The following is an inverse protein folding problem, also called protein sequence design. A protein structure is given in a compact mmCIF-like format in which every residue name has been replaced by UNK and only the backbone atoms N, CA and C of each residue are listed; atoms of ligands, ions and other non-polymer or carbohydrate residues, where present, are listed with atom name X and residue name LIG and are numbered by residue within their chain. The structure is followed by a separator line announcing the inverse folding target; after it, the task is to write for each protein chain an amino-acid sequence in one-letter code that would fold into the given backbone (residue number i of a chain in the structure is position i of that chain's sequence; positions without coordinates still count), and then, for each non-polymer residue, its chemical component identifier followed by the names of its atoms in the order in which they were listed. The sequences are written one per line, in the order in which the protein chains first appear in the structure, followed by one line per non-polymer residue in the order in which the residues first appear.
data_IF_896400263061
#
_entry.id   IF_896400263061
#
_cell.length_a   1.000
_cell.length_b   1.000
_cell.length_c   1.000
_cell.angle_alpha   90.00
_cell.angle_beta   90.00
_cell.angle_gamma   90.00
#
_symmetry.space_group_name_H-M   'P 1'
#
loop_
_entity.id
_entity.type
_entity.pdbx_description
1 polymer ?
#
# COMPACT_ATOMS: atom_id res chain seq x y z
N UNK A 1 1.18 12.83 5.37
CA UNK A 1 1.33 12.22 6.84
C UNK A 1 1.35 11.12 6.72
N UNK A 2 2.45 10.03 7.66
CA UNK A 2 2.27 8.70 7.79
C UNK A 2 1.09 7.84 8.29
N UNK A 3 1.08 7.10 8.31
CA UNK A 3 -0.31 5.99 8.56
C UNK A 3 0.40 5.19 9.28
N UNK A 4 0.16 5.55 10.73
CA UNK A 4 0.20 3.80 11.81
C UNK A 4 -1.02 3.43 12.65
N UNK A 5 -0.95 2.17 12.94
CA UNK A 5 -2.13 1.85 14.25
C UNK A 5 -2.64 3.01 14.94
N UNK A 6 -1.79 3.86 15.11
CA UNK A 6 -2.27 5.02 16.17
C UNK A 6 -3.18 6.44 15.72
N UNK A 7 -2.95 6.40 14.17
CA UNK A 7 -3.47 7.49 13.53
C UNK A 7 -4.57 7.25 12.54
N UNK A 8 -4.92 5.62 12.69
CA UNK A 8 -6.39 5.40 11.78
C UNK A 8 -7.07 6.00 11.57
N UNK A 9 -7.52 6.80 13.16
CA UNK A 9 -8.90 7.51 13.26
C UNK A 9 -8.87 9.13 12.51
N UNK A 10 -7.80 9.14 12.28
CA UNK A 10 -7.72 10.77 11.99
C UNK A 10 -7.63 10.64 10.43
N UNK A 11 -8.05 9.24 9.52
CA UNK A 11 -8.40 9.08 8.08
C UNK A 11 -9.49 8.71 7.89
N UNK A 12 -9.89 9.59 6.40
CA UNK A 12 -11.18 9.08 6.21
C UNK A 12 -11.08 7.81 5.50
N UNK A 13 -11.55 6.70 5.38
CA UNK A 13 -12.21 5.44 4.86
C UNK A 13 -13.74 5.32 4.58
N UNK A 14 -13.69 5.14 3.13
CA UNK A 14 -15.07 4.48 2.44
C UNK A 14 -15.70 3.63 3.46
N UNK A 15 -15.43 2.78 3.83
CA UNK A 15 -16.01 1.94 4.97
C UNK A 15 -14.88 1.21 5.87
N UNK A 16 -15.89 0.62 6.84
CA UNK A 16 -14.61 -0.22 7.72
C UNK A 16 -13.94 -1.72 7.58
N UNK A 17 -14.23 -2.09 6.05
CA UNK A 17 -13.35 -3.16 5.42
C UNK A 17 -12.10 -2.41 4.93
N UNK A 18 -12.35 -1.09 4.17
CA UNK A 18 -11.29 -0.27 3.98
C UNK A 18 -9.96 -0.47 5.15
N UNK A 19 -10.73 0.26 6.14
CA UNK A 19 -9.90 0.41 7.80
C UNK A 19 -9.37 -0.82 8.39
N UNK A 20 -9.88 -1.56 8.06
CA UNK A 20 -9.21 -3.41 8.62
C UNK A 20 -8.34 -3.81 7.40
N UNK A 21 -8.33 -3.11 6.16
CA UNK A 21 -7.16 -3.45 5.59
C UNK A 21 -5.95 -3.14 5.45
N UNK A 22 -6.16 -1.96 5.76
CA UNK A 22 -4.91 -1.23 5.90
C UNK A 22 -4.06 -1.06 7.81
N UNK A 23 -5.30 -1.27 8.79
CA UNK A 23 -4.80 -1.76 10.15
C UNK A 23 -4.05 -2.86 9.90
N UNK A 24 -4.58 -4.43 9.56
CA UNK A 24 -3.94 -5.37 8.58
C UNK A 24 -2.37 -5.09 8.01
N UNK A 25 -2.13 -3.71 7.24
CA UNK A 25 -1.12 -3.90 6.56
C UNK A 25 0.11 -2.75 7.52
N UNK A 26 -0.87 -1.88 8.62
CA UNK A 26 0.87 -1.52 9.40
C UNK A 26 1.01 -2.02 10.69
N UNK A 27 0.31 -3.10 10.64
CA UNK A 27 0.18 -4.09 12.06
C UNK A 27 1.23 -5.46 11.64
N UNK A 28 0.56 -5.92 10.28
CA UNK A 28 1.61 -7.39 10.26
C UNK A 28 2.71 -7.00 9.06
N UNK A 29 3.03 -5.86 8.01
CA UNK A 29 4.15 -5.68 7.26
C UNK A 29 4.73 -4.41 7.72
N UNK A 30 6.40 -4.27 7.46
CA UNK A 30 7.27 -2.94 7.51
C UNK A 30 6.55 -2.09 6.77
N UNK A 31 5.79 -2.23 5.84
CA UNK A 31 5.03 -1.07 4.41
C UNK A 31 5.25 0.09 5.36
N UNK A 32 5.94 1.59 5.09
CA UNK A 32 5.66 2.56 5.46
C UNK A 32 4.83 3.18 4.56
N UNK A 33 3.26 3.83 4.87
CA UNK A 33 2.58 4.18 4.12
C UNK A 33 2.36 5.59 3.99
N UNK A 34 2.38 6.54 3.01
CA UNK A 34 2.42 7.84 3.18
C UNK A 34 0.74 8.11 2.49
N UNK A 35 0.03 9.41 3.32
CA UNK A 35 -1.00 9.39 2.86
C UNK A 35 -1.15 11.14 3.16
N UNK A 36 -2.28 11.69 2.28
CA UNK A 36 -2.48 13.05 2.14
C UNK A 36 -3.89 13.43 2.37
N UNK A 37 -4.06 13.97 3.28
CA UNK A 37 -4.98 14.35 4.47
C UNK A 37 -6.30 14.44 3.32
N UNK A 38 -6.30 15.09 2.71
CA UNK A 38 -7.83 15.23 1.83
C UNK A 38 -8.06 13.96 0.75
N UNK A 39 -7.85 12.72 1.15
CA UNK A 39 -8.37 11.54 -0.18
C UNK A 39 -8.73 10.72 0.60
N UNK A 40 -9.68 10.20 0.69
CA UNK A 40 -10.47 9.30 0.77
C UNK A 40 -9.88 8.17 0.66
N UNK A 41 -9.39 7.25 1.45
CA UNK A 41 -9.37 5.37 1.23
C UNK A 41 -10.38 4.71 0.74
N UNK A 42 -10.31 4.32 -0.23
CA UNK A 42 -11.12 3.34 -0.64
C UNK A 42 -10.91 2.26 -0.77
N UNK A 43 -12.07 0.95 -0.56
CA UNK A 43 -11.41 -0.69 -0.33
C UNK A 43 -10.65 -0.72 -1.91
N UNK A 44 -10.87 -0.72 -2.77
CA UNK A 44 -10.31 -0.77 -4.03
C UNK A 44 -8.49 -0.62 -3.44
N UNK A 45 -8.62 0.81 -3.02
CA UNK A 45 -7.22 1.21 -2.77
C UNK A 45 -6.42 0.64 -1.59
N UNK A 46 -7.42 0.30 -0.58
CA UNK A 46 -6.60 -0.55 0.80
C UNK A 46 -6.31 -1.78 -0.09
N UNK A 47 -7.20 -2.47 -0.50
CA UNK A 47 -6.66 -3.58 -1.32
C UNK A 47 -5.21 -3.72 -2.14
N UNK A 48 -5.21 -2.91 -3.01
CA UNK A 48 -3.93 -2.98 -3.85
C UNK A 48 -2.92 -3.02 -2.61
N UNK A 49 -3.19 -1.53 -1.92
CA UNK A 49 -1.96 -1.26 -0.23
C UNK A 49 -1.45 -3.11 0.16
N UNK A 50 -2.70 -3.39 0.62
CA UNK A 50 -2.76 -4.72 1.22
C UNK A 50 -1.75 -5.61 0.72
N UNK A 51 -2.19 -6.06 -0.97
CA UNK A 51 -1.60 -7.06 -1.96
C UNK A 51 0.19 -6.60 -2.14
N UNK A 52 0.27 -5.00 -2.42
CA UNK A 52 1.78 -5.27 -2.23
C UNK A 52 2.22 -4.77 -1.10
N UNK A 53 1.93 -4.89 0.15
CA UNK A 53 2.95 -5.26 1.30
C UNK A 53 2.74 -6.19 1.51
N UNK A 54 2.22 -6.97 1.54
CA UNK A 54 1.80 -8.48 1.83
C UNK A 54 3.31 -8.79 0.42
N UNK A 55 3.25 -8.83 -0.71
CA UNK A 55 4.34 -9.23 -1.75
C UNK A 55 5.45 -8.56 -1.49
N UNK A 56 5.66 -7.83 -1.49
CA UNK A 56 7.27 -7.06 -0.22
C UNK A 56 7.77 -7.77 0.47
N UNK A 57 6.69 -8.34 1.45
CA UNK A 57 7.26 -8.70 2.58
C UNK A 57 7.59 -10.55 2.47
N UNK A 58 6.86 -11.05 1.78
CA UNK A 58 7.22 -12.32 0.84
C UNK A 58 8.50 -12.34 -0.04
N UNK A 59 9.16 -10.99 -0.93
CA UNK A 59 10.17 -10.67 -1.56
C UNK A 59 11.47 -10.61 -0.72
N UNK A 60 11.49 -10.29 0.49
CA UNK A 60 12.46 -9.96 1.46
C UNK A 60 13.13 -8.93 1.37
N UNK A 61 12.27 -8.07 0.36
CA UNK A 61 13.06 -6.57 0.00
C UNK A 61 12.16 -5.23 0.44
N UNK A 62 12.99 -4.56 1.19
CA UNK A 62 11.62 -3.58 1.99
C UNK A 62 11.27 -2.47 0.71
N UNK A 63 10.04 -2.10 0.45
CA UNK A 63 9.27 -1.71 -0.08
C UNK A 63 8.69 -0.63 0.27
N UNK A 64 9.48 0.53 -0.48
CA UNK A 64 8.59 1.47 0.13
C UNK A 64 7.80 1.97 -1.56
N UNK A 65 6.45 2.25 -0.87
CA UNK A 65 5.71 2.14 -1.94
C UNK A 65 5.02 4.19 -2.27
N UNK A 66 5.86 4.46 -3.11
CA UNK A 66 5.26 6.02 -3.25
C UNK A 66 4.34 6.00 -4.32
N UNK A 67 3.32 6.93 -4.24
CA UNK A 67 2.19 7.66 -4.72
C UNK A 67 2.31 7.81 -6.51
N UNK A 68 3.84 7.92 -6.10
CA UNK A 68 4.57 8.68 -8.00
C UNK A 68 4.68 7.61 -8.56
N UNK A 69 4.56 6.12 -8.54
CA UNK A 69 4.72 5.10 -9.21
C UNK A 69 3.59 4.58 -10.16
N UNK A 70 2.38 5.44 -9.55
CA UNK A 70 1.35 4.89 -10.72
C UNK A 70 1.20 5.85 -12.33
N UNK A 71 1.90 6.42 -12.41
CA UNK A 71 2.41 7.19 -13.76
C UNK A 71 3.05 6.56 -14.33
N UNK A 72 3.83 5.32 -14.28
CA UNK A 72 5.04 4.95 -14.74
C UNK A 72 4.40 3.34 -15.53
N UNK A 73 3.65 2.73 -14.73
CA UNK A 73 3.64 1.34 -15.42
C UNK A 73 2.25 1.05 -16.42
N UNK A 74 1.75 2.04 -16.96
CA UNK A 74 1.05 2.03 -18.26
C UNK A 74 2.23 1.76 -19.23
N UNK A 75 3.01 2.02 -19.38
CA UNK A 75 4.39 1.46 -20.44
C UNK A 75 5.58 1.06 -19.51
N UNK A 76 5.99 0.34 -19.99
CA UNK A 76 7.26 -1.05 -20.21
C UNK A 76 6.71 -2.27 -19.74
N UNK A 77 6.59 -3.23 -20.64
CA UNK A 77 7.70 -4.71 -20.75
C UNK A 77 7.60 -5.99 -20.40
N UNK A 78 6.65 -6.50 -21.21
CA UNK A 78 7.53 -7.72 -22.40
C UNK A 78 9.04 -7.97 -21.42
N UNK A 79 9.72 -8.19 -20.55
CA UNK A 79 10.72 -9.14 -20.89
C UNK A 79 10.90 -9.92 -19.88
N UNK A 80 11.35 -11.07 -20.56
CA UNK A 80 11.53 -12.79 -19.96
C UNK A 80 12.76 -12.28 -18.88
N UNK A 81 13.28 -13.28 -18.16
CA UNK A 81 14.77 -13.18 -17.33
C UNK A 81 14.27 -13.67 -16.06
N UNK A 82 14.65 -15.31 -15.84
CA UNK A 82 15.95 -15.93 -15.10
C UNK A 82 16.33 -15.85 -14.26
N UNK A 83 16.33 -16.28 -13.21
CA UNK A 83 17.58 -17.04 -12.38
C UNK A 83 18.24 -15.19 -11.88
N UNK A 84 18.59 -15.12 -10.46
CA UNK A 84 19.20 -15.47 -9.45
C UNK A 84 18.68 -15.34 -7.95
#
# INVERSE_FOLDING_TARGET
MMITRNNLNEILFENQDARLLIERVVSRTQATLYYYHDVEITVEKALEIYNRAVRAEEEDGACCVSFLDFSREKNKFLYSGSSC
#
